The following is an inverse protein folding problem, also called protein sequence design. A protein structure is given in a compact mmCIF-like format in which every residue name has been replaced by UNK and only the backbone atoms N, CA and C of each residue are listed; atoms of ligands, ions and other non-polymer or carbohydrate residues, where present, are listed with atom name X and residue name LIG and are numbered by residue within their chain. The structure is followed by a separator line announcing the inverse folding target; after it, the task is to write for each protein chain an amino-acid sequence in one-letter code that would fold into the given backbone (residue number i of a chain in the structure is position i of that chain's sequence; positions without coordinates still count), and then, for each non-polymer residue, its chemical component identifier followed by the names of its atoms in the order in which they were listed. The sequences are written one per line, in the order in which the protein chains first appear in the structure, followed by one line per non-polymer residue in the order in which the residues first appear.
data_IF_388753054376
#
_entry.id   IF_388753054376
#
_cell.length_a   1.000
_cell.length_b   1.000
_cell.length_c   1.000
_cell.angle_alpha   90.00
_cell.angle_beta   90.00
_cell.angle_gamma   90.00
#
_symmetry.space_group_name_H-M   'P 1'
#
loop_
_entity.id
_entity.type
_entity.pdbx_description
1 polymer ?
#
# COMPACT_ATOMS: atom_id res chain seq x y z
N UNK A 1 29.43 15.67 -6.05
CA UNK A 1 29.45 14.44 -6.68
C UNK A 1 28.09 13.66 -6.94
N UNK A 2 27.61 14.45 -8.41
CA UNK A 2 26.04 13.86 -8.89
C UNK A 2 25.94 13.71 -10.01
N UNK A 3 25.67 13.45 -11.08
CA UNK A 3 24.94 13.44 -12.20
C UNK A 3 25.80 13.75 -13.84
N UNK A 4 26.51 12.23 -14.11
CA UNK A 4 26.62 12.15 -15.61
C UNK A 4 25.34 12.89 -16.36
N UNK A 5 25.56 13.32 -17.24
CA UNK A 5 24.62 13.87 -18.38
C UNK A 5 23.43 12.62 -19.31
N UNK A 6 22.54 13.55 -19.37
CA UNK A 6 21.84 13.09 -20.77
C UNK A 6 22.48 14.14 -22.05
N UNK A 7 23.20 13.34 -22.88
CA UNK A 7 23.10 14.03 -23.96
C UNK A 7 22.34 13.72 -25.03
N UNK A 8 21.30 14.56 -25.12
CA UNK A 8 20.71 15.24 -26.28
C UNK A 8 21.13 15.70 -27.78
N UNK A 9 21.14 15.25 -28.58
CA UNK A 9 21.81 15.86 -29.99
C UNK A 9 20.54 16.67 -30.30
N UNK A 10 21.26 18.28 -30.51
CA UNK A 10 21.47 19.29 -31.63
C UNK A 10 22.70 19.73 -32.34
N UNK A 11 21.88 20.30 -33.53
CA UNK A 11 22.66 20.93 -34.29
C UNK A 11 22.80 22.55 -34.64
N UNK A 12 23.60 23.15 -34.59
CA UNK A 12 22.95 24.37 -35.57
C UNK A 12 24.04 24.90 -36.63
N UNK A 13 24.37 26.08 -37.28
CA UNK A 13 24.49 25.86 -38.53
C UNK A 13 25.60 26.77 -39.27
N UNK A 14 25.22 26.59 -40.46
CA UNK A 14 26.30 27.38 -41.47
C UNK A 14 26.94 28.67 -41.27
N UNK A 15 28.20 29.15 -41.71
CA UNK A 15 28.77 30.39 -41.49
C UNK A 15 29.68 30.29 -43.35
N UNK A 16 29.37 31.57 -43.93
CA UNK A 16 30.57 31.56 -45.03
C UNK A 16 31.91 32.41 -45.60
N UNK A 17 32.69 31.80 -46.26
CA UNK A 17 34.09 32.67 -46.65
C UNK A 17 35.24 32.44 -46.35
N UNK A 18 36.68 33.10 -46.91
CA UNK A 18 36.36 32.91 -48.62
C UNK A 18 37.37 32.45 -48.94
N UNK A 19 37.31 32.32 -50.31
CA UNK A 19 38.56 31.62 -51.41
C UNK A 19 40.06 32.14 -51.26
N UNK A 20 40.61 31.08 -51.51
CA UNK A 20 42.07 30.66 -52.00
C UNK A 20 42.06 30.89 -53.77
N UNK A 21 42.41 31.48 -54.74
CA UNK A 21 42.31 31.23 -55.89
C UNK A 21 43.66 30.50 -56.48
N UNK A 22 43.79 29.23 -56.63
CA UNK A 22 44.99 29.00 -57.61
C UNK A 22 44.79 28.49 -59.36
N UNK A 23 45.30 29.06 -59.97
CA UNK A 23 45.15 28.43 -61.37
C UNK A 23 46.17 27.56 -61.48
N UNK A 24 45.29 26.41 -62.37
CA UNK A 24 46.00 25.58 -62.58
C UNK A 24 45.07 25.27 -64.25
N UNK A 25 45.84 24.66 -65.17
CA UNK A 25 45.37 25.13 -66.53
C UNK A 25 44.83 23.94 -67.17
N UNK A 26 43.59 24.22 -68.17
CA UNK A 26 42.83 23.52 -68.77
C UNK A 26 43.47 22.81 -69.50
N UNK A 27 43.37 21.25 -69.49
CA UNK A 27 43.37 20.28 -70.64
C UNK A 27 42.29 19.96 -70.82
N UNK A 28 41.49 19.88 -71.92
CA UNK A 28 39.93 19.78 -73.28
C UNK A 28 40.27 17.92 -73.31
N UNK A 29 39.34 17.18 -72.71
CA UNK A 29 38.99 16.31 -73.25
C UNK A 29 37.56 15.84 -72.74
N UNK A 30 36.51 15.67 -73.54
CA UNK A 30 35.25 15.40 -73.60
C UNK A 30 34.87 13.79 -73.20
N UNK A 31 34.81 13.42 -71.98
CA UNK A 31 34.00 11.83 -71.72
C UNK A 31 33.33 12.48 -70.75
N UNK A 32 31.72 11.80 -71.52
CA UNK A 32 30.20 12.48 -70.65
C UNK A 32 30.41 11.84 -69.31
N UNK A 33 30.17 12.93 -68.14
CA UNK A 33 29.95 12.11 -66.82
C UNK A 33 28.39 12.00 -66.07
N UNK A 34 27.17 12.21 -66.78
CA UNK A 34 26.40 11.94 -66.59
C UNK A 34 25.89 10.20 -65.76
N UNK A 35 26.45 9.65 -66.92
CA UNK A 35 25.86 7.96 -66.53
C UNK A 35 26.86 7.66 -64.95
N UNK A 36 28.11 7.83 -64.95
CA UNK A 36 28.58 7.34 -63.85
C UNK A 36 28.28 7.98 -62.32
N UNK A 37 27.96 8.93 -62.25
CA UNK A 37 27.21 9.93 -61.11
C UNK A 37 25.53 9.43 -60.84
N UNK A 38 24.58 8.98 -61.88
CA UNK A 38 23.72 8.29 -61.98
C UNK A 38 23.81 7.14 -61.07
N UNK A 39 24.74 6.18 -61.50
CA UNK A 39 24.83 4.74 -60.75
C UNK A 39 25.34 4.54 -59.21
N UNK A 40 26.07 5.79 -59.07
CA UNK A 40 26.75 6.11 -57.44
C UNK A 40 25.31 6.46 -56.66
N UNK A 41 25.00 7.72 -57.22
CA UNK A 41 23.72 7.64 -56.50
C UNK A 41 22.56 6.92 -56.40
N UNK A 42 21.98 6.20 -57.67
CA UNK A 42 20.95 4.79 -57.07
C UNK A 42 22.04 4.03 -56.45
N UNK A 43 23.25 3.69 -56.41
CA UNK A 43 23.85 2.45 -55.32
C UNK A 43 23.76 3.17 -53.75
N UNK A 44 23.81 4.26 -53.66
CA UNK A 44 23.66 4.72 -52.29
C UNK A 44 22.31 4.91 -51.83
N UNK A 45 21.35 5.24 -52.82
CA UNK A 45 20.20 5.22 -52.23
C UNK A 45 19.77 3.91 -51.95
N UNK A 46 19.50 2.98 -52.82
CA UNK A 46 19.81 1.72 -52.97
C UNK A 46 19.93 0.76 -51.08
N UNK A 47 21.29 1.03 -50.77
CA UNK A 47 21.66 0.66 -49.73
C UNK A 47 21.39 1.27 -48.37
N UNK A 48 20.89 2.95 -48.49
CA UNK A 48 19.93 3.26 -47.64
C UNK A 48 18.65 2.90 -47.73
N UNK A 49 18.26 2.54 -48.56
CA UNK A 49 16.60 1.61 -48.43
C UNK A 49 16.97 0.24 -47.78
N UNK A 50 17.67 0.00 -47.99
CA UNK A 50 17.99 -1.42 -47.47
C UNK A 50 18.61 -1.15 -46.16
N UNK A 51 19.06 -0.31 -45.61
CA UNK A 51 19.61 -0.02 -44.13
C UNK A 51 18.31 0.13 -43.84
N UNK A 52 17.32 0.84 -44.16
CA UNK A 52 16.16 1.68 -43.38
C UNK A 52 15.11 0.21 -43.32
N UNK A 53 15.03 -0.81 -44.17
CA UNK A 53 14.22 -1.68 -44.29
C UNK A 53 14.71 -2.98 -43.15
N UNK A 54 16.11 -2.74 -42.70
CA UNK A 54 16.70 -3.44 -41.94
C UNK A 54 16.62 -2.73 -40.20
N UNK A 55 16.51 -1.76 -40.33
CA UNK A 55 16.09 -0.94 -39.15
C UNK A 55 14.45 -1.42 -38.61
N UNK A 56 13.96 -1.31 -40.08
CA UNK A 56 12.42 -1.55 -39.70
C UNK A 56 12.28 -2.47 -39.00
N UNK A 57 12.67 -4.03 -39.60
CA UNK A 57 12.63 -5.13 -39.40
C UNK A 57 13.00 -5.39 -38.31
N UNK A 58 14.47 -4.62 -37.47
CA UNK A 58 14.84 -4.69 -36.36
C UNK A 58 14.15 -4.50 -35.19
N UNK A 59 13.31 -3.20 -35.79
CA UNK A 59 12.18 -2.57 -34.40
C UNK A 59 10.89 -3.37 -34.54
N UNK A 60 10.84 -3.90 -35.44
CA UNK A 60 9.12 -5.07 -35.35
C UNK A 60 9.79 -6.06 -34.74
N UNK A 61 10.57 -6.69 -34.77
CA UNK A 61 11.31 -8.30 -33.82
C UNK A 61 11.10 -7.21 -32.38
N UNK A 62 12.26 -5.90 -32.04
CA UNK A 62 12.42 -5.88 -30.83
C UNK A 62 10.81 -5.11 -30.18
N UNK A 63 10.03 -4.96 -31.13
CA UNK A 63 8.51 -4.60 -30.61
C UNK A 63 7.74 -5.99 -30.16
N UNK A 64 7.25 -6.77 -31.13
CA UNK A 64 7.46 -8.02 -30.98
C UNK A 64 7.81 -8.80 -29.95
N UNK A 65 8.85 -9.22 -29.43
CA UNK A 65 9.22 -9.69 -27.91
C UNK A 65 8.77 -8.66 -26.86
N UNK A 66 9.32 -7.26 -26.53
CA UNK A 66 8.59 -6.57 -25.86
C UNK A 66 7.21 -7.29 -25.82
N UNK A 67 6.20 -6.59 -26.32
CA UNK A 67 5.06 -6.89 -26.34
C UNK A 67 4.59 -8.70 -25.65
N UNK A 68 5.19 -9.87 -26.42
CA UNK A 68 5.38 -10.61 -25.77
C UNK A 68 5.70 -11.17 -24.44
N UNK A 69 6.82 -10.16 -24.10
CA UNK A 69 7.26 -10.04 -22.54
C UNK A 69 6.35 -9.22 -22.11
N UNK A 70 5.76 -8.55 -22.06
CA UNK A 70 4.31 -7.79 -21.31
C UNK A 70 3.48 -8.58 -20.78
N UNK A 71 3.34 -9.40 -22.26
CA UNK A 71 2.03 -10.39 -22.25
C UNK A 71 2.18 -11.46 -21.16
N UNK A 72 3.30 -12.11 -21.20
CA UNK A 72 4.04 -13.19 -19.76
C UNK A 72 4.02 -12.44 -18.87
N UNK A 73 4.38 -11.31 -18.70
CA UNK A 73 4.44 -10.68 -17.21
C UNK A 73 2.96 -10.39 -17.12
N UNK A 74 2.23 -9.86 -16.89
CA UNK A 74 1.00 -10.06 -17.12
C UNK A 74 0.17 -11.18 -16.89
N UNK A 75 0.48 -12.40 -17.77
CA UNK A 75 -0.27 -13.37 -16.95
C UNK A 75 0.31 -13.74 -15.90
N UNK A 76 1.73 -13.95 -15.77
CA UNK A 76 2.68 -14.14 -14.45
C UNK A 76 1.95 -13.57 -13.15
N UNK A 77 1.51 -12.21 -13.44
CA UNK A 77 1.02 -11.49 -12.29
C UNK A 77 -0.76 -12.16 -11.98
N UNK A 78 -1.31 -11.91 -13.47
CA UNK A 78 -2.78 -12.88 -12.86
C UNK A 78 -3.06 -14.17 -12.18
N UNK A 79 -1.70 -15.07 -12.68
CA UNK A 79 -1.99 -16.40 -12.36
C UNK A 79 -1.44 -16.21 -10.80
N UNK A 80 -0.41 -15.84 -10.48
CA UNK A 80 -0.03 -15.55 -9.01
C UNK A 80 -1.27 -14.91 -7.86
N UNK A 81 -1.77 -13.47 -8.50
CA UNK A 81 -3.14 -13.39 -8.14
C UNK A 81 -3.89 -14.35 -7.37
N UNK A 82 -4.71 -15.07 -8.64
CA UNK A 82 -5.37 -16.51 -8.53
C UNK A 82 -4.59 -17.33 -8.12
N UNK A 83 -3.52 -17.70 -7.66
CA UNK A 83 -2.94 -18.47 -6.48
C UNK A 83 -3.08 -18.34 -5.51
N UNK A 84 -2.52 -17.37 -5.14
CA UNK A 84 -2.96 -16.24 -3.61
C UNK A 84 -4.26 -16.17 -3.46
N UNK A 85 -4.89 -15.72 -4.21
CA UNK A 85 -6.45 -15.65 -3.96
C UNK A 85 -7.10 -17.61 -3.33
N UNK A 86 -6.33 -18.31 -4.19
CA UNK A 86 -7.52 -19.58 -3.87
C UNK A 86 -6.87 -20.19 -2.40
N UNK A 87 -5.36 -20.11 -2.17
CA UNK A 87 -4.34 -20.26 -0.98
C UNK A 87 -5.47 -19.86 0.40
N UNK A 88 -5.69 -18.35 0.05
CA UNK A 88 -6.44 -17.87 1.25
C UNK A 88 -7.62 -17.79 1.73
N UNK A 89 -8.59 -18.05 0.13
CA UNK A 89 -9.87 -17.97 0.25
C UNK A 89 -9.84 -19.75 0.69
N UNK A 90 -9.19 -20.88 0.22
CA UNK A 90 -8.64 -22.10 0.99
C UNK A 90 -9.18 -21.90 2.52
N UNK A 91 -7.96 -21.62 3.03
CA UNK A 91 -8.35 -21.21 4.27
C UNK A 91 -9.36 -20.45 5.16
N UNK A 92 -9.71 -19.67 4.81
CA UNK A 92 -11.53 -19.15 5.14
C UNK A 92 -12.65 -20.10 4.84
N UNK A 93 -12.76 -20.63 3.75
CA UNK A 93 -13.49 -21.63 3.95
C UNK A 93 -13.20 -23.34 4.62
N UNK A 94 -11.96 -23.51 4.92
CA UNK A 94 -12.14 -24.83 5.80
C UNK A 94 -12.49 -24.14 7.61
N UNK A 95 -12.22 -22.76 7.73
CA UNK A 95 -12.31 -22.17 9.05
C UNK A 95 -13.97 -22.04 8.89
N UNK A 96 -14.84 -21.57 7.95
CA UNK A 96 -16.05 -21.95 7.64
C UNK A 96 -16.95 -23.23 7.95
N UNK A 97 -16.29 -24.36 7.01
CA UNK A 97 -16.72 -25.40 7.16
C UNK A 97 -16.61 -26.36 9.13
N UNK A 98 -15.65 -25.49 9.48
CA UNK A 98 -14.96 -25.91 10.63
C UNK A 98 -16.16 -25.34 11.94
N UNK A 99 -16.23 -24.14 11.57
CA UNK A 99 -17.38 -23.37 12.14
C UNK A 99 -18.71 -23.78 11.83
N UNK A 100 -19.14 -24.26 10.64
CA UNK A 100 -20.74 -25.22 10.67
C UNK A 100 -20.32 -26.49 11.19
N UNK A 101 -19.36 -27.42 11.24
CA UNK A 101 -19.19 -28.15 11.90
C UNK A 101 -19.66 -28.17 13.69
N UNK A 102 -18.77 -27.59 14.03
CA UNK A 102 -19.17 -27.16 15.44
C UNK A 102 -20.56 -26.55 15.80
N UNK A 103 -21.14 -25.66 14.49
CA UNK A 103 -22.55 -25.67 14.51
C UNK A 103 -23.34 -26.62 14.89
N UNK A 104 -23.45 -27.65 13.98
CA UNK A 104 -23.98 -29.09 14.02
C UNK A 104 -23.89 -30.01 15.27
N UNK A 105 -22.37 -29.68 15.70
CA UNK A 105 -22.35 -30.85 16.79
C UNK A 105 -22.73 -29.83 18.37
N UNK A 106 -22.67 -28.91 18.05
CA UNK A 106 -23.92 -27.94 19.14
C UNK A 106 -25.08 -27.90 19.37
N UNK A 107 -25.86 -27.92 18.14
CA UNK A 107 -27.13 -28.35 17.62
C UNK A 107 -27.27 -29.61 18.10
N UNK A 108 -26.68 -30.75 17.84
CA UNK A 108 -27.25 -32.25 17.88
C UNK A 108 -26.64 -32.52 19.48
N UNK A 109 -25.86 -32.02 20.37
CA UNK A 109 -25.81 -31.83 21.82
C UNK A 109 -26.88 -31.10 22.18
N UNK A 110 -27.60 -30.02 21.57
CA UNK A 110 -28.26 -29.39 22.71
C UNK A 110 -29.98 -29.73 22.65
N UNK A 111 -29.97 -31.42 21.64
CA UNK A 111 -31.54 -31.97 21.31
C UNK A 111 -31.34 -33.21 22.36
N UNK A 112 -30.29 -33.21 23.24
CA UNK A 112 -30.16 -33.93 24.50
C UNK A 112 -30.00 -33.44 25.94
N UNK A 113 -31.63 -33.45 26.27
CA UNK A 113 -31.80 -32.50 27.22
C UNK A 113 -31.10 -32.41 28.48
N UNK A 114 -30.19 -33.12 28.47
CA UNK A 114 -29.03 -33.35 29.91
C UNK A 114 -27.87 -32.15 29.67
N UNK A 115 -27.43 -31.78 28.52
CA UNK A 115 -26.29 -31.34 27.79
C UNK A 115 -26.48 -29.51 27.39
N UNK A 116 -28.14 -29.31 27.45
CA UNK A 116 -28.64 -28.42 26.64
C UNK A 116 -28.37 -27.07 27.40
N UNK A 117 -27.79 -26.89 28.36
CA UNK A 117 -26.89 -25.84 29.48
C UNK A 117 -26.07 -25.67 28.67
N UNK A 118 -24.75 -26.12 28.48
CA UNK A 118 -23.58 -25.73 27.86
C UNK A 118 -23.49 -24.98 26.19
N UNK A 119 -24.29 -25.88 25.43
CA UNK A 119 -25.01 -25.25 24.16
C UNK A 119 -25.96 -24.03 24.02
N UNK A 120 -26.92 -23.83 24.96
CA UNK A 120 -27.70 -22.70 25.07
C UNK A 120 -26.69 -21.32 25.52
N UNK A 121 -25.57 -21.81 26.15
CA UNK A 121 -24.87 -20.70 26.95
C UNK A 121 -24.11 -20.10 25.90
N UNK A 122 -23.56 -21.22 24.87
CA UNK A 122 -22.17 -21.00 23.52
C UNK A 122 -22.87 -20.36 22.58
N UNK A 123 -24.57 -20.57 22.19
CA UNK A 123 -25.56 -20.14 21.26
C UNK A 123 -25.99 -18.76 21.92
N UNK A 124 -26.10 -18.22 22.97
CA UNK A 124 -26.31 -16.79 23.33
C UNK A 124 -25.58 -16.09 23.03
N UNK A 125 -24.17 -16.38 22.47
CA UNK A 125 -23.02 -15.61 22.71
C UNK A 125 -23.16 -15.46 20.90
N UNK A 126 -24.09 -15.53 20.25
CA UNK A 126 -23.86 -15.58 19.11
C UNK A 126 -24.82 -14.95 17.97
N UNK A 127 -26.37 -14.63 19.02
CA UNK A 127 -27.62 -13.64 19.03
C UNK A 127 -27.47 -12.32 18.58
N UNK A 128 -27.10 -11.67 17.79
CA UNK A 128 -27.16 -10.37 17.60
C UNK A 128 -28.46 -9.60 17.39
N UNK A 129 -29.00 -9.82 18.32
CA UNK A 129 -30.32 -8.62 18.66
C UNK A 129 -30.38 -8.16 20.16
N UNK A 130 -28.99 -7.84 20.70
CA UNK A 130 -28.91 -7.02 21.86
C UNK A 130 -28.16 -5.81 21.84
N UNK A 131 -27.86 -5.50 20.43
CA UNK A 131 -26.77 -4.53 20.10
C UNK A 131 -26.75 -3.13 20.53
N UNK A 132 -27.77 -2.52 20.77
CA UNK A 132 -27.72 -1.15 21.57
C UNK A 132 -27.33 -1.13 23.15
N UNK A 133 -28.59 -2.41 24.02
CA UNK A 133 -28.27 -2.44 25.26
C UNK A 133 -27.23 -3.27 25.96
N UNK A 134 -26.62 -3.67 24.87
CA UNK A 134 -25.05 -4.21 24.83
C UNK A 134 -24.13 -3.44 25.01
N UNK A 135 -23.92 -2.40 24.18
CA UNK A 135 -23.07 -1.73 23.28
C UNK A 135 -23.24 -0.26 24.98
N UNK A 136 -24.53 0.02 26.10
CA UNK A 136 -24.29 0.76 26.48
C UNK A 136 -23.60 0.23 27.46
N UNK A 137 -23.99 -1.07 28.24
CA UNK A 137 -23.41 -2.30 29.01
C UNK A 137 -22.05 -1.60 29.10
N UNK A 138 -21.49 -2.15 27.80
CA UNK A 138 -19.58 -2.31 27.12
C UNK A 138 -19.01 -0.95 27.84
N UNK A 139 -20.07 0.28 26.97
CA UNK A 139 -19.25 1.77 27.66
C UNK A 139 -19.49 1.86 29.16
N UNK A 140 -20.12 1.41 29.67
CA UNK A 140 -20.23 1.58 31.57
C UNK A 140 -19.02 0.80 31.55
N UNK A 141 -19.00 -0.40 31.28
CA UNK A 141 -18.35 -1.87 32.27
C UNK A 141 -16.66 -1.11 31.35
N UNK A 142 -16.13 -0.50 31.01
CA UNK A 142 -15.60 -0.04 30.02
C UNK A 142 -14.72 1.69 29.85
N UNK A 143 -15.54 2.38 30.85
CA UNK A 143 -15.61 3.36 31.03
C UNK A 143 -13.46 3.76 32.11
N UNK A 144 -13.15 4.47 31.02
CA UNK A 144 -11.81 5.01 31.66
C UNK A 144 -11.86 5.38 33.35
N UNK A 145 -12.98 6.20 33.82
CA UNK A 145 -12.63 6.13 35.24
C UNK A 145 -12.73 5.31 36.37
N UNK A 146 -13.13 4.44 36.05
CA UNK A 146 -13.06 3.28 36.42
C UNK A 146 -11.57 2.43 37.18
N UNK A 147 -10.50 3.05 36.36
CA UNK A 147 -9.25 2.72 36.55
C UNK A 147 -8.90 3.86 36.41
N UNK A 148 -7.96 4.11 38.30
CA UNK A 148 -7.13 4.84 38.39
C UNK A 148 -5.59 5.25 37.84
N UNK A 149 -4.99 6.14 38.07
CA UNK A 149 -3.73 6.20 37.01
C UNK A 149 -2.98 6.35 38.66
N UNK A 150 -2.34 5.31 39.00
CA UNK A 150 -1.45 5.41 39.99
C UNK A 150 -0.76 6.31 40.07
N UNK A 151 -0.06 7.40 40.84
CA UNK A 151 1.18 8.00 40.96
C UNK A 151 2.35 8.25 40.84
N UNK A 152 2.34 6.44 40.70
CA UNK A 152 4.16 5.66 40.43
C UNK A 152 4.08 5.47 39.15
N UNK A 153 3.02 5.90 37.84
CA UNK A 153 3.11 5.62 36.60
C UNK A 153 4.03 6.75 35.92
N UNK A 154 5.32 6.04 35.28
CA UNK A 154 5.74 6.92 34.86
C UNK A 154 6.17 7.07 33.35
N UNK A 155 5.17 6.59 32.31
CA UNK A 155 5.17 6.78 31.27
C UNK A 155 4.28 7.65 30.81
N UNK A 156 4.05 7.46 29.09
CA UNK A 156 2.88 8.78 28.72
C UNK A 156 1.73 9.18 29.28
N UNK A 157 1.43 10.01 29.54
CA UNK A 157 -0.02 10.69 30.19
C UNK A 157 -0.60 11.27 28.51
N UNK A 158 -1.64 10.76 28.30
CA UNK A 158 -2.66 11.49 27.34
C UNK A 158 -3.98 12.27 28.15
N UNK A 159 -4.20 13.29 27.49
CA UNK A 159 -5.08 13.86 27.69
C UNK A 159 -6.30 14.35 26.89
N UNK A 160 -7.55 14.57 26.89
CA UNK A 160 -8.30 15.03 26.19
C UNK A 160 -8.20 16.76 25.78
N UNK A 161 -7.83 17.12 24.50
CA UNK A 161 -8.39 16.31 23.05
C UNK A 161 -7.06 15.99 22.88
N UNK A 162 -6.60 14.51 22.19
CA UNK A 162 -5.38 14.03 21.36
C UNK A 162 -4.55 14.34 20.36
N UNK A 163 -3.44 15.60 20.39
CA UNK A 163 -2.81 16.11 19.96
C UNK A 163 -1.84 15.50 19.68
N UNK A 164 -0.83 15.81 18.52
CA UNK A 164 0.32 15.43 17.82
C UNK A 164 1.30 15.38 19.09
N UNK A 165 1.14 16.38 19.76
CA UNK A 165 2.73 16.15 20.70
C UNK A 165 2.15 14.64 21.14
N UNK A 166 0.92 14.13 21.89
CA UNK A 166 0.94 12.95 22.80
C UNK A 166 0.74 11.64 21.70
N UNK A 167 0.77 11.72 20.29
CA UNK A 167 1.25 11.07 19.06
C UNK A 167 3.04 10.23 19.36
N UNK A 168 4.07 11.76 19.08
CA UNK A 168 4.74 11.72 19.12
C UNK A 168 5.55 11.07 20.26
N UNK A 169 4.93 11.40 21.85
CA UNK A 169 5.60 11.04 22.75
C UNK A 169 5.04 9.30 22.95
N UNK A 170 3.98 8.71 22.84
CA UNK A 170 3.66 7.60 22.18
C UNK A 170 4.88 6.66 21.48
N UNK A 171 5.08 6.90 20.49
CA UNK A 171 5.77 6.69 19.80
C UNK A 171 7.05 6.45 19.83
N UNK A 172 7.33 7.35 20.97
CA UNK A 172 8.96 7.51 21.70
C UNK A 172 8.90 6.42 23.14
N UNK A 173 7.96 6.55 23.98
CA UNK A 173 7.45 5.63 24.82
C UNK A 173 7.72 3.92 24.37
N UNK A 174 6.98 3.44 23.05
CA UNK A 174 6.59 2.17 22.71
C UNK A 174 8.00 1.88 22.29
N UNK A 175 9.09 2.57 21.68
CA UNK A 175 10.28 2.46 21.11
C UNK A 175 11.52 2.03 22.16
N UNK A 176 10.84 2.62 23.36
CA UNK A 176 11.76 2.29 24.72
C UNK A 176 10.99 0.87 25.06
N UNK A 177 9.74 0.58 24.82
CA UNK A 177 9.58 -0.77 25.21
C UNK A 177 8.41 0.21 26.82
N UNK A 178 8.21 1.18 26.88
CA UNK A 178 7.31 1.69 27.83
C UNK A 178 5.42 1.02 27.56
N UNK A 179 5.33 0.37 28.43
CA UNK A 179 3.46 0.21 28.58
C UNK A 179 3.01 1.67 28.99
N UNK A 180 1.63 1.96 27.57
CA UNK A 180 1.01 3.11 28.16
C UNK A 180 -0.06 2.01 29.10
N UNK A 181 -0.45 2.98 30.02
CA UNK A 181 -1.52 2.50 31.54
C UNK A 181 -3.05 2.10 30.74
N UNK A 182 -3.88 1.65 31.31
CA UNK A 182 -4.89 0.77 30.87
C UNK A 182 -6.08 1.58 30.96
N UNK A 183 -6.11 3.39 31.47
CA UNK A 183 -6.85 4.53 31.56
C UNK A 183 -6.33 4.82 30.32
N UNK A 184 -5.37 5.12 29.70
CA UNK A 184 -5.18 6.11 28.33
C UNK A 184 -5.88 4.81 27.35
N UNK A 185 -5.41 3.57 27.82
CA UNK A 185 -5.65 2.42 26.26
C UNK A 185 -6.83 2.84 26.20
N UNK A 186 -7.96 2.65 27.31
CA UNK A 186 -9.46 2.85 27.31
C UNK A 186 -9.65 4.30 26.55
N UNK A 187 -9.00 5.53 26.97
CA UNK A 187 -9.36 6.75 26.31
C UNK A 187 -9.45 6.70 25.14
N UNK A 188 -8.40 6.16 24.56
CA UNK A 188 -8.04 6.17 22.87
C UNK A 188 -8.51 5.32 22.47
N UNK A 189 -9.87 3.97 22.85
CA UNK A 189 -10.53 3.23 22.15
C UNK A 189 -11.86 3.71 22.36
N UNK A 190 -12.31 4.59 23.37
CA UNK A 190 -13.76 5.21 23.48
C UNK A 190 -13.82 6.07 22.16
N UNK A 191 -12.22 6.65 22.10
CA UNK A 191 -12.45 8.12 21.09
C UNK A 191 -12.55 7.70 19.55
N UNK A 192 -11.60 6.76 19.46
CA UNK A 192 -11.64 5.95 18.19
C UNK A 192 -13.12 5.17 17.53
N UNK A 193 -13.23 4.53 18.66
CA UNK A 193 -14.67 4.01 18.19
C UNK A 193 -15.42 5.16 18.11
N UNK A 194 -15.95 6.41 18.33
CA UNK A 194 -16.80 7.50 17.90
C UNK A 194 -16.40 7.85 17.04
N UNK A 195 -15.26 8.15 16.75
CA UNK A 195 -14.98 7.74 15.00
C UNK A 195 -15.05 6.97 14.14
N UNK A 196 -14.87 6.11 14.49
CA UNK A 196 -15.16 5.05 13.25
C UNK A 196 -16.35 5.05 13.09
N UNK A 197 -17.55 4.75 13.85
CA UNK A 197 -18.92 4.91 13.26
C UNK A 197 -19.62 6.03 13.37
N UNK A 198 -18.69 6.86 13.26
CA UNK A 198 -19.38 8.42 12.27
C UNK A 198 -19.00 8.13 10.70
N UNK A 199 -17.82 7.58 10.67
CA UNK A 199 -17.20 7.36 9.26
C UNK A 199 -18.21 6.31 8.36
N UNK A 200 -18.31 6.63 6.81
CA UNK A 200 -18.79 5.80 5.33
C UNK A 200 -18.15 4.48 5.84
N UNK A 201 -19.13 3.81 5.16
CA UNK A 201 -18.32 2.23 5.00
C UNK A 201 -16.77 2.00 3.73
N UNK A 202 -17.65 3.27 2.96
CA UNK A 202 -16.73 3.18 1.69
C UNK A 202 -15.82 5.04 1.33
N UNK A 203 -14.76 5.04 2.13
CA UNK A 203 -13.97 6.75 1.88
C UNK A 203 -13.49 6.73 0.56
N UNK A 204 -13.62 8.05 0.17
CA UNK A 204 -13.26 8.57 -1.02
C UNK A 204 -12.12 9.74 -0.69
N UNK A 205 -11.07 9.06 -0.98
CA UNK A 205 -9.50 9.88 -0.63
C UNK A 205 -9.45 10.82 -1.71
N UNK A 206 -9.31 11.64 -1.11
CA UNK A 206 -9.10 13.23 -2.75
C UNK A 206 -7.67 13.21 -2.40
N UNK A 207 -7.08 13.30 -3.81
CA UNK A 207 -5.52 13.90 -3.74
C UNK A 207 -5.50 14.96 -4.08
N UNK A 208 -6.33 16.10 -4.08
CA UNK A 208 -6.34 17.85 -4.68
C UNK A 208 -5.24 18.09 -4.42
N UNK A 209 -4.99 18.11 -2.42
CA UNK A 209 -3.86 18.67 -1.59
C UNK A 209 -2.21 18.14 -1.48
N UNK A 210 -3.01 16.84 -1.97
CA UNK A 210 -0.99 16.01 -2.00
C UNK A 210 -0.75 15.24 -3.05
N UNK A 211 0.57 15.35 -3.02
CA UNK A 211 1.10 14.79 -4.44
C UNK A 211 1.71 12.99 -4.51
N UNK A 212 1.43 12.84 -3.05
CA UNK A 212 2.02 11.23 -3.08
C UNK A 212 0.80 11.08 -1.60
N UNK A 213 0.39 9.18 -1.72
CA UNK A 213 -0.64 8.93 -0.71
C UNK A 213 0.00 7.73 -0.41
N UNK A 214 0.49 7.55 0.59
CA UNK A 214 1.22 6.18 1.34
C UNK A 214 0.26 4.95 1.23
N UNK A 215 0.09 4.10 0.72
CA UNK A 215 -0.52 2.46 1.21
C UNK A 215 0.23 1.67 2.02
N UNK A 216 -0.20 1.58 3.02
CA UNK A 216 0.46 0.44 3.97
C UNK A 216 -0.51 -1.19 3.68
N UNK A 217 0.40 -1.84 3.78
CA UNK A 217 -0.47 -3.45 3.75
C UNK A 217 -0.18 -3.69 5.04
N UNK A 218 -0.06 -5.30 5.06
CA UNK A 218 -0.24 -5.98 6.31
C UNK A 218 1.17 -5.43 7.15
N UNK A 219 0.55 -5.34 8.04
CA UNK A 219 1.78 -4.85 9.35
C UNK A 219 1.53 -6.69 10.70
N UNK A 220 0.59 -6.90 11.02
CA UNK A 220 1.04 -8.59 11.64
C UNK A 220 1.77 -7.88 13.14
N UNK A 221 1.22 -6.92 13.45
CA UNK A 221 1.83 -6.21 14.93
C UNK A 221 3.08 -6.44 15.46
N UNK A 222 4.03 -5.70 13.47
CA UNK A 222 5.29 -5.29 13.54
C UNK A 222 5.64 -3.93 13.80
N UNK A 223 5.90 -3.16 15.10
CA UNK A 223 6.10 -1.88 15.46
C UNK A 223 7.37 -1.41 14.84
N UNK A 224 8.77 -2.65 13.85
CA UNK A 224 9.84 -1.91 13.37
C UNK A 224 9.48 -2.49 12.57
N UNK A 225 8.64 -2.41 11.78
CA UNK A 225 7.93 -2.09 10.19
C UNK A 225 7.33 -0.97 10.44
N UNK A 226 6.45 -0.49 11.34
CA UNK A 226 5.78 0.50 11.13
C UNK A 226 6.60 1.76 11.11
N UNK A 227 7.46 1.97 12.09
CA UNK A 227 8.68 3.19 12.22
C UNK A 227 9.41 2.78 11.00
N UNK A 228 9.83 2.19 10.70
CA UNK A 228 11.03 2.34 8.87
C UNK A 228 10.20 2.93 8.26
N UNK A 229 8.88 2.53 7.98
CA UNK A 229 7.23 3.40 7.19
C UNK A 229 7.59 4.54 7.38
N UNK A 230 7.55 5.23 8.96
CA UNK A 230 7.13 6.91 9.15
C UNK A 230 8.90 7.02 9.02
N UNK A 231 9.90 6.66 8.88
CA UNK A 231 10.92 7.41 9.01
C UNK A 231 11.35 7.20 7.51
N UNK A 232 10.85 6.33 6.56
CA UNK A 232 11.43 6.50 5.23
C UNK A 232 10.04 7.69 4.84
N UNK A 233 9.03 7.92 4.98
CA UNK A 233 7.74 8.32 4.10
C UNK A 233 7.20 9.64 4.73
N UNK A 234 7.98 10.03 6.04
CA UNK A 234 7.32 10.91 6.99
C UNK A 234 6.50 10.62 7.87
N UNK A 235 6.08 10.88 8.99
CA UNK A 235 4.88 10.88 10.04
C UNK A 235 3.26 11.45 9.13
N UNK A 236 2.35 11.10 9.46
CA UNK A 236 0.98 11.58 9.06
C UNK A 236 1.01 13.12 9.31
N UNK A 237 0.35 13.77 7.86
CA UNK A 237 0.25 14.70 8.33
C UNK A 237 -1.05 15.30 7.08
N UNK A 238 -1.22 16.51 7.63
CA UNK A 238 -2.19 16.74 6.09
C UNK A 238 -1.59 16.85 4.58
N UNK A 239 -0.45 17.41 4.85
CA UNK A 239 0.66 17.14 3.54
C UNK A 239 1.12 15.51 3.17
N UNK A 240 0.65 14.60 4.34
CA UNK A 240 1.21 13.20 4.16
C UNK A 240 0.76 12.42 4.70
N UNK A 241 -0.57 11.76 3.61
CA UNK A 241 -2.07 11.14 4.26
C UNK A 241 -1.75 9.25 4.24
N UNK A 242 -1.98 8.83 4.35
CA UNK A 242 -1.85 7.15 4.66
C UNK A 242 -3.21 6.34 4.61
N UNK A 243 -2.63 5.00 4.13
CA UNK A 243 -4.04 4.48 4.05
C UNK A 243 -3.48 3.31 4.48
N UNK A 244 -4.07 2.75 5.69
CA UNK A 244 -3.87 1.15 6.20
C UNK A 244 -4.45 0.09 5.64
N UNK A 245 -4.12 -0.58 5.12
CA UNK A 245 -4.72 -1.81 4.14
C UNK A 245 -5.40 -3.23 5.18
N UNK A 246 -5.46 -2.87 6.04
CA UNK A 246 -6.02 -4.33 6.96
C UNK A 246 -4.77 -5.37 7.78
N UNK A 247 -5.17 -5.84 8.15
CA UNK A 247 -4.18 -7.18 8.77
C UNK A 247 -3.02 -5.91 9.77
N UNK A 248 -3.23 -5.61 10.31
CA UNK A 248 -2.49 -4.31 11.32
C UNK A 248 -2.21 -5.42 12.60
N UNK A 249 -2.65 -6.60 13.13
CA UNK A 249 -2.94 -7.04 14.54
C UNK A 249 -2.56 -8.74 14.28
N UNK A 250 -2.33 -9.46 14.86
CA UNK A 250 -1.89 -10.58 14.81
C UNK A 250 -0.60 -11.16 14.09
N UNK A 251 0.20 -12.02 14.84
CA UNK A 251 1.15 -13.21 14.29
C UNK A 251 2.46 -12.13 15.07
N UNK A 252 2.26 -10.98 15.47
CA UNK A 252 3.21 -10.36 16.00
C UNK A 252 3.41 -9.70 17.38
N UNK A 253 4.90 -9.61 18.17
CA UNK A 253 4.63 -9.70 19.77
C UNK A 253 3.99 -8.09 19.77
N UNK A 254 4.06 -7.21 19.06
CA UNK A 254 3.69 -6.00 19.69
C UNK A 254 2.57 -4.97 18.57
N UNK A 255 1.45 -6.03 18.33
CA UNK A 255 0.22 -5.88 17.78
C UNK A 255 -0.42 -4.63 18.95
N UNK A 256 -0.38 -4.51 20.10
CA UNK A 256 -1.19 -3.24 21.04
C UNK A 256 -0.86 -2.73 20.50
N UNK A 257 1.06 -2.14 20.53
CA UNK A 257 1.35 -0.88 20.18
C UNK A 257 1.07 -0.31 18.68
N UNK A 258 1.19 -1.06 17.86
CA UNK A 258 0.60 -0.95 16.23
C UNK A 258 -0.53 -0.30 15.97
N UNK A 259 -1.45 -1.57 16.80
CA UNK A 259 -3.05 -0.86 16.95
C UNK A 259 -2.95 0.60 17.83
N UNK A 260 -2.75 0.58 18.54
CA UNK A 260 -2.71 2.17 19.20
C UNK A 260 -2.03 3.29 18.89
N UNK A 261 -1.27 2.92 17.68
CA UNK A 261 -0.48 4.35 16.97
C UNK A 261 -1.06 4.42 16.53
N UNK A 262 -1.85 3.75 15.21
CA UNK A 262 -2.43 3.60 14.37
C UNK A 262 -3.71 4.59 14.26
N UNK A 263 -4.74 3.84 16.17
CA UNK A 263 -5.08 5.08 16.59
C UNK A 263 -5.41 6.45 16.89
N UNK A 264 -4.46 6.25 17.01
CA UNK A 264 -4.35 7.93 18.09
C UNK A 264 -3.74 8.70 16.37
N UNK A 265 -3.38 7.95 15.34
CA UNK A 265 -2.86 8.82 13.93
C UNK A 265 -4.27 8.85 13.70
N UNK A 266 -5.46 8.00 13.50
CA UNK A 266 -6.35 8.28 13.18
C UNK A 266 -7.53 9.48 13.69
N UNK A 267 -7.03 9.35 15.30
CA UNK A 267 -7.80 10.67 15.90
C UNK A 267 -7.38 11.88 15.77
N UNK A 268 -5.96 12.36 15.47
CA UNK A 268 -5.23 13.25 15.68
C UNK A 268 -5.30 13.60 14.05
N UNK A 269 -5.55 12.73 12.68
CA UNK A 269 -6.00 12.86 11.35
C UNK A 269 -6.79 12.32 11.05
N UNK A 270 -7.76 12.85 11.46
CA UNK A 270 -9.29 12.11 10.66
C UNK A 270 -9.61 12.58 9.27
N UNK A 271 -8.74 13.32 8.31
CA UNK A 271 -9.02 13.54 7.12
C UNK A 271 -7.29 12.87 6.21
N UNK A 272 -6.45 12.34 7.17
CA UNK A 272 -5.27 11.70 6.45
C UNK A 272 -5.06 10.64 6.32
N UNK A 273 -5.57 10.16 7.94
CA UNK A 273 -5.18 8.51 7.99
C UNK A 273 -6.60 7.91 7.73
N UNK A 274 -6.97 6.81 6.57
CA UNK A 274 -7.51 5.55 6.52
C UNK A 274 -7.52 4.27 7.23
N UNK A 275 -8.46 4.01 7.17
CA UNK A 275 -8.11 2.49 7.81
C UNK A 275 -9.42 1.77 7.34
N UNK A 276 -8.68 0.63 6.48
CA UNK A 276 -9.48 -0.13 6.07
C UNK A 276 -9.40 -1.43 6.73
N UNK A 277 -10.58 -2.33 6.57
CA UNK A 277 -10.64 -3.76 7.88
C UNK A 277 -9.58 -5.26 7.33
N UNK A 278 -9.10 -5.87 7.38
CA UNK A 278 -8.90 -6.87 7.16
C UNK A 278 -9.52 -7.93 8.08
N UNK A 279 -8.69 -9.10 6.98
CA UNK A 279 -9.55 -10.58 7.60
C UNK A 279 -8.69 -10.24 9.29
N UNK A 280 -7.93 -10.38 9.53
CA UNK A 280 -7.49 -10.21 11.36
C UNK A 280 -8.26 -9.54 12.21
N UNK A 281 -8.88 -8.75 11.81
CA UNK A 281 -9.74 -7.89 11.84
C UNK A 281 -11.37 -8.16 12.39
N UNK A 282 -11.22 -9.23 12.65
CA UNK A 282 -12.22 -10.60 13.05
C UNK A 282 -12.07 -11.21 14.70
N UNK A 283 -13.15 -11.15 15.40
CA UNK A 283 -13.43 -11.68 16.57
C UNK A 283 -13.03 -13.26 16.80
N UNK A 284 -13.44 -13.85 15.25
CA UNK A 284 -13.20 -14.99 15.14
C UNK A 284 -11.24 -16.20 15.28
N UNK A 285 -10.60 -14.71 14.63
CA UNK A 285 -9.36 -14.98 14.41
C UNK A 285 -8.69 -14.16 15.58
N UNK A 286 -8.88 -13.40 16.59
CA UNK A 286 -8.67 -12.93 17.37
C UNK A 286 -8.80 -13.88 18.93
N UNK A 287 -9.10 -14.81 18.85
CA UNK A 287 -9.78 -15.60 19.92
C UNK A 287 -8.45 -16.49 20.36
#
# INVERSE_FOLDING_TARGET
MFSERWLCFCCPPMHKSPRRTIVAPIEQNPIQPESRLQLQTSRLSNRQKQKSELHLAAVVIIQTWFRRRRALFEIRRKTAWTIYQNIEYAGEQNQLKLYNFFLELMQTVSKNPRDATVAAKVLRRSSSLSGLAEELELKQLTSPTIINVESSYQGPHIDKPINREHFEALILAFLRGELLHAHYVLLILHELRHILKNLPNINIVSTHQTTCVTVVGDLHGSLADLMIIFHKNGLPSNENPYIFNGDIVDRGFQSIEVFLLISVALIVYPNNIYLNRGNHEDHVLNL
#
